data_IF_418826673371
#
_entry.id   IF_418826673371
#
_cell.length_a   1.000
_cell.length_b   1.000
_cell.length_c   1.000
_cell.angle_alpha   90.00
_cell.angle_beta   90.00
_cell.angle_gamma   90.00
#
_symmetry.space_group_name_H-M   'P 1'
#
loop_
_entity.id
_entity.type
_entity.pdbx_description
1 polymer ?
#
# COMPACT_ATOMS: atom_id res chain seq x y z
N UNK A 1 20.66 -3.88 30.69
CA UNK A 1 19.27 -4.30 30.88
C UNK A 1 18.44 -5.32 29.89
N UNK A 2 18.66 -4.90 28.41
CA UNK A 2 18.76 -6.23 27.66
C UNK A 2 18.93 -7.60 28.31
N UNK A 3 20.01 -7.96 28.65
CA UNK A 3 20.33 -8.92 29.31
C UNK A 3 19.26 -9.67 30.56
N UNK A 4 19.46 -8.66 31.29
CA UNK A 4 18.27 -8.68 32.36
C UNK A 4 17.08 -9.14 31.98
N UNK A 5 16.85 -8.58 31.01
CA UNK A 5 14.84 -9.01 30.15
C UNK A 5 15.11 -10.18 29.78
N UNK A 6 16.13 -10.44 29.30
CA UNK A 6 16.18 -12.14 28.84
C UNK A 6 16.26 -13.08 29.26
N UNK A 7 17.04 -13.05 31.11
CA UNK A 7 17.03 -13.63 31.91
C UNK A 7 15.66 -13.80 32.32
N UNK A 8 14.64 -12.67 32.30
CA UNK A 8 13.32 -12.46 33.11
C UNK A 8 12.20 -13.44 32.62
N UNK A 9 11.52 -13.62 33.41
CA UNK A 9 10.61 -14.44 32.92
C UNK A 9 9.60 -13.52 31.99
N UNK A 10 8.63 -14.67 30.90
CA UNK A 10 7.78 -13.89 30.13
C UNK A 10 6.62 -12.68 30.95
N UNK A 11 6.41 -13.05 31.75
CA UNK A 11 4.98 -12.39 32.69
C UNK A 11 5.74 -11.01 33.43
N UNK A 12 7.00 -11.00 33.39
CA UNK A 12 7.17 -9.49 33.99
C UNK A 12 7.78 -8.88 32.54
N UNK A 13 7.69 -9.38 31.24
CA UNK A 13 8.01 -8.50 30.45
C UNK A 13 6.91 -8.07 29.36
N UNK A 14 5.10 -8.47 30.02
CA UNK A 14 3.92 -8.43 29.89
C UNK A 14 3.35 -7.27 30.83
N UNK A 15 3.98 -7.30 32.04
CA UNK A 15 3.65 -6.16 32.95
C UNK A 15 4.49 -5.04 32.34
N UNK A 16 5.35 -5.31 32.04
CA UNK A 16 6.05 -3.53 31.48
C UNK A 16 5.53 -3.42 30.20
N UNK A 17 4.82 -4.32 29.13
CA UNK A 17 4.46 -3.88 27.80
C UNK A 17 3.43 -3.40 28.36
N UNK A 18 2.64 -3.89 29.30
CA UNK A 18 1.26 -3.22 29.49
C UNK A 18 1.20 -2.14 30.69
N UNK A 19 1.80 -1.61 31.57
CA UNK A 19 2.28 -0.25 31.98
C UNK A 19 2.72 0.19 30.59
N UNK A 20 3.75 0.44 29.75
CA UNK A 20 4.14 1.13 28.60
C UNK A 20 2.96 1.41 28.01
N UNK A 21 1.93 0.49 27.61
CA UNK A 21 0.55 0.93 26.81
C UNK A 21 -0.32 1.49 27.46
N UNK A 22 -0.56 1.74 28.77
CA UNK A 22 -1.35 2.19 29.56
C UNK A 22 -0.70 3.96 29.61
N UNK A 23 0.56 4.06 29.95
CA UNK A 23 0.67 5.55 30.02
C UNK A 23 0.81 6.03 28.99
N UNK A 24 0.16 6.99 28.66
CA UNK A 24 0.04 7.96 27.04
C UNK A 24 1.91 8.96 27.45
N UNK A 25 2.65 8.38 28.51
CA UNK A 25 4.00 9.03 28.24
C UNK A 25 4.99 8.74 27.52
N UNK A 26 5.75 9.65 27.12
CA UNK A 26 6.14 9.91 25.93
C UNK A 26 7.20 9.10 26.07
N UNK A 27 7.63 8.42 24.89
CA UNK A 27 8.96 7.10 24.83
C UNK A 27 9.46 7.57 25.34
N UNK A 28 10.28 8.94 25.71
CA UNK A 28 11.34 10.11 26.25
C UNK A 28 11.30 8.99 27.79
N UNK A 29 10.12 9.00 28.56
CA UNK A 29 10.08 9.49 30.05
C UNK A 29 10.62 7.65 30.39
N UNK A 30 9.98 6.92 30.17
CA UNK A 30 10.15 5.11 29.92
C UNK A 30 11.43 5.07 29.61
N UNK A 31 11.99 5.56 28.64
CA UNK A 31 13.61 5.45 27.99
C UNK A 31 14.58 6.12 29.27
N UNK A 32 13.75 7.38 30.08
CA UNK A 32 14.79 7.85 31.15
C UNK A 32 14.48 6.85 32.65
N UNK A 33 13.43 6.18 32.83
CA UNK A 33 13.02 5.74 33.79
C UNK A 33 14.12 4.34 33.96
N UNK A 34 13.82 4.02 32.79
CA UNK A 34 14.54 2.35 32.58
C UNK A 34 16.42 2.32 32.16
N UNK A 35 16.46 3.59 31.99
CA UNK A 35 18.11 3.22 31.06
C UNK A 35 19.11 4.31 32.04
N UNK A 36 18.83 4.50 33.41
CA UNK A 36 19.72 5.11 33.68
C UNK A 36 20.24 6.15 34.13
N UNK A 37 19.30 7.44 32.85
CA UNK A 37 19.91 8.99 32.86
C UNK A 37 20.94 9.29 32.70
N UNK A 38 21.85 8.42 31.34
CA UNK A 38 22.94 8.84 30.87
C UNK A 38 22.94 8.73 29.66
N UNK A 39 23.33 9.73 28.36
CA UNK A 39 23.01 9.98 27.42
C UNK A 39 22.27 9.60 26.50
N UNK A 40 21.30 11.18 26.22
CA UNK A 40 21.13 11.41 24.42
C UNK A 40 21.24 10.18 23.68
N UNK A 41 20.33 9.19 23.34
CA UNK A 41 19.71 8.89 22.40
C UNK A 41 18.74 10.39 21.92
N UNK A 42 20.28 10.50 20.65
CA UNK A 42 19.26 11.27 19.31
C UNK A 42 18.49 11.02 19.04
N UNK A 43 17.21 11.79 18.93
CA UNK A 43 15.91 11.47 18.69
C UNK A 43 15.44 10.96 17.33
N UNK A 44 16.58 10.19 16.58
CA UNK A 44 16.60 9.12 15.40
C UNK A 44 16.91 7.74 15.93
N UNK A 45 17.35 7.71 17.01
CA UNK A 45 17.54 6.27 17.72
C UNK A 45 16.55 5.60 18.45
N UNK A 46 15.62 6.70 19.00
CA UNK A 46 14.65 6.38 20.13
C UNK A 46 13.84 5.75 19.38
N UNK A 47 13.21 5.40 18.50
CA UNK A 47 12.04 4.76 17.45
C UNK A 47 13.24 3.13 16.93
N UNK A 48 14.21 3.44 16.56
CA UNK A 48 15.07 1.98 16.83
C UNK A 48 15.40 1.44 18.01
N UNK A 49 15.62 2.03 19.17
CA UNK A 49 15.62 1.29 20.37
C UNK A 49 14.31 0.95 20.87
N UNK A 50 13.16 1.34 20.65
CA UNK A 50 11.84 0.87 20.65
C UNK A 50 11.60 -0.32 19.82
N UNK A 51 11.54 -0.27 18.60
CA UNK A 51 11.60 -1.82 18.51
C UNK A 51 12.32 -2.18 18.83
N UNK A 52 13.69 -2.45 18.80
CA UNK A 52 14.34 -3.70 19.12
C UNK A 52 14.24 -3.80 20.63
N UNK A 53 13.70 -3.25 21.88
CA UNK A 53 13.24 -3.59 22.65
C UNK A 53 11.74 -4.11 22.63
N UNK A 54 11.31 -3.39 22.04
CA UNK A 54 9.58 -4.63 22.11
C UNK A 54 10.05 -5.84 21.16
N UNK A 55 11.04 -5.89 20.33
CA UNK A 55 10.70 -7.05 19.16
C UNK A 55 11.23 -8.17 20.07
N UNK A 56 12.05 -8.47 20.86
CA UNK A 56 12.14 -9.76 21.92
C UNK A 56 10.98 -10.03 22.48
N UNK A 57 9.96 -8.78 23.14
CA UNK A 57 8.45 -8.89 23.75
C UNK A 57 7.76 -9.54 22.72
N UNK A 58 7.85 -9.13 21.54
CA UNK A 58 6.88 -9.82 20.61
C UNK A 58 7.01 -10.80 20.19
N UNK A 59 8.62 -11.65 19.65
CA UNK A 59 8.42 -13.31 19.41
C UNK A 59 7.96 -13.34 20.73
N UNK A 60 8.23 -13.54 21.88
CA UNK A 60 8.28 -14.72 22.47
C UNK A 60 6.23 -14.30 22.85
N UNK A 61 5.59 -12.86 23.21
CA UNK A 61 4.08 -12.74 22.85
C UNK A 61 3.33 -12.99 22.04
N UNK A 62 3.20 -14.25 21.43
CA UNK A 62 2.39 -14.82 20.94
C UNK A 62 1.16 -14.26 21.22
N UNK A 63 1.01 -13.30 20.29
CA UNK A 63 -0.22 -12.44 20.01
C UNK A 63 -1.47 -12.85 19.85
N UNK A 64 -2.26 -14.06 20.69
CA UNK A 64 -2.75 -14.93 19.90
C UNK A 64 -4.51 -14.40 19.82
N UNK A 65 -4.82 -12.86 20.60
CA UNK A 65 -6.01 -12.48 20.82
C UNK A 65 -6.24 -11.36 20.14
N UNK A 66 -7.57 -11.38 19.02
CA UNK A 66 -7.97 -10.12 18.56
C UNK A 66 -7.94 -8.89 19.50
N UNK A 67 -8.29 -9.30 20.77
CA UNK A 67 -8.26 -7.86 21.68
C UNK A 67 -6.52 -7.43 22.05
N UNK A 68 -5.62 -8.00 22.25
CA UNK A 68 -4.05 -7.51 22.45
C UNK A 68 -3.85 -7.08 21.12
N UNK A 69 -4.31 -7.79 19.83
CA UNK A 69 -3.79 -7.12 18.49
C UNK A 69 -4.41 -5.58 18.48
N UNK A 70 -5.27 -5.29 18.76
CA UNK A 70 -6.18 -4.18 18.28
C UNK A 70 -5.80 -2.97 19.17
N UNK A 71 -4.68 -3.09 20.63
CA UNK A 71 -3.86 -2.58 21.18
C UNK A 71 -2.80 -2.14 20.25
N UNK A 72 -2.12 -3.11 19.91
CA UNK A 72 -0.83 -3.31 19.30
C UNK A 72 -0.77 -2.75 18.21
N UNK A 73 -1.66 -2.58 16.93
CA UNK A 73 -2.24 -2.12 15.89
C UNK A 73 -2.52 -0.22 16.31
N UNK A 74 -3.42 -0.07 17.22
CA UNK A 74 -3.64 1.15 17.27
C UNK A 74 -1.99 2.39 17.85
N UNK A 75 -1.17 1.55 18.29
CA UNK A 75 0.79 1.85 18.31
C UNK A 75 0.99 1.67 16.94
N UNK A 76 1.06 0.61 16.50
CA UNK A 76 2.26 0.76 15.51
C UNK A 76 1.60 -0.31 14.32
N UNK A 77 1.61 -0.34 13.21
CA UNK A 77 0.87 -1.18 11.97
C UNK A 77 1.88 -2.31 11.86
N UNK A 78 3.62 -1.93 11.77
CA UNK A 78 4.46 -2.55 11.92
C UNK A 78 4.78 -3.89 12.56
N UNK A 79 3.89 -4.00 13.82
CA UNK A 79 3.65 -5.24 14.78
C UNK A 79 3.29 -5.95 14.00
N UNK A 80 2.68 -6.48 13.16
CA UNK A 80 1.47 -7.16 12.09
C UNK A 80 2.87 -8.33 11.50
N UNK A 81 4.04 -8.16 11.08
CA UNK A 81 4.49 -9.40 11.05
C UNK A 81 4.88 -10.24 11.90
N UNK A 82 4.80 -9.95 12.92
CA UNK A 82 4.54 -10.70 14.30
C UNK A 82 3.47 -11.99 14.26
N UNK A 83 2.16 -11.25 14.02
CA UNK A 83 0.61 -11.54 14.23
C UNK A 83 1.29 -13.20 13.56
N UNK A 84 0.57 -14.13 14.33
CA UNK A 84 0.13 -15.84 14.23
C UNK A 84 -0.94 -15.79 13.05
N UNK A 85 -0.45 -17.13 12.25
CA UNK A 85 -0.96 -16.81 11.03
C UNK A 85 -2.58 -17.25 11.08
N UNK A 86 -3.46 -17.98 12.30
CA UNK A 86 -4.41 -17.67 12.42
C UNK A 86 -5.24 -16.58 12.93
N UNK A 87 -4.68 -14.99 12.99
CA UNK A 87 -5.65 -13.85 13.02
C UNK A 87 -5.75 -13.63 11.44
N UNK A 88 -4.91 -13.86 10.48
CA UNK A 88 -5.35 -13.63 9.02
C UNK A 88 -6.62 -14.25 7.94
N UNK A 89 -6.78 -15.57 9.28
CA UNK A 89 -7.87 -16.47 9.06
C UNK A 89 -9.14 -15.70 9.51
N UNK A 90 -8.95 -14.58 10.12
CA UNK A 90 -10.30 -13.45 10.63
C UNK A 90 -10.78 -12.60 9.78
N UNK A 91 -11.24 -12.81 8.68
CA UNK A 91 -11.90 -11.66 7.93
C UNK A 91 -12.52 -10.47 9.14
N UNK A 92 -12.86 -10.04 9.36
CA UNK A 92 -13.60 -9.63 9.94
C UNK A 92 -12.54 -8.47 10.73
N UNK A 93 -11.56 -8.99 11.34
CA UNK A 93 -10.56 -8.53 11.88
C UNK A 93 -9.87 -7.79 10.32
N UNK A 94 -9.55 -8.11 9.57
CA UNK A 94 -8.51 -8.14 8.55
C UNK A 94 -9.81 -6.93 8.03
N UNK A 95 -10.56 -6.99 7.79
CA UNK A 95 -11.92 -5.89 7.12
C UNK A 95 -11.87 -4.65 7.87
N UNK A 96 -11.35 -4.54 9.27
CA UNK A 96 -12.04 -3.84 10.32
C UNK A 96 -10.44 -2.96 10.03
N UNK A 97 -9.25 -3.63 10.06
CA UNK A 97 -8.10 -3.13 10.71
C UNK A 97 -7.41 -2.46 9.04
N UNK A 98 -7.49 -3.49 7.86
CA UNK A 98 -7.24 -3.40 6.30
C UNK A 98 -7.27 -2.01 5.71
N UNK A 99 -8.41 -0.90 6.44
CA UNK A 99 -8.04 0.65 6.02
C UNK A 99 -6.49 1.27 5.70
N UNK A 100 -5.77 0.80 6.67
CA UNK A 100 -4.42 1.09 6.01
C UNK A 100 -3.65 0.19 5.28
N UNK A 101 -3.19 0.43 4.30
CA UNK A 101 -2.40 -0.05 3.04
C UNK A 101 -1.60 -0.75 3.20
N UNK A 102 -0.49 -0.20 4.60
CA UNK A 102 0.57 -0.80 4.54
C UNK A 102 0.63 -2.14 5.14
N UNK A 103 -0.99 -2.41 5.84
CA UNK A 103 -1.30 -4.02 6.47
C UNK A 103 -0.94 -5.30 5.18
N UNK A 104 -1.41 -4.98 3.97
CA UNK A 104 -1.23 -5.85 2.97
C UNK A 104 0.06 -6.88 3.23
N UNK A 105 1.13 -5.41 3.31
CA UNK A 105 2.74 -6.24 3.28
C UNK A 105 2.66 -7.47 4.32
N UNK A 106 2.05 -7.61 5.45
CA UNK A 106 2.33 -8.50 6.64
C UNK A 106 1.36 -9.68 6.31
N UNK A 107 0.60 -9.34 5.03
CA UNK A 107 -0.70 -10.95 5.06
C UNK A 107 -0.16 -11.69 4.53
N UNK A 108 0.08 -13.26 4.75
CA UNK A 108 0.80 -14.15 4.10
C UNK A 108 0.09 -13.93 2.76
N UNK A 109 0.56 -14.44 1.44
CA UNK A 109 0.49 -14.38 0.12
C UNK A 109 -0.71 -15.96 -0.17
N UNK A 110 -0.64 -16.74 0.48
CA UNK A 110 -1.76 -18.11 1.01
C UNK A 110 -3.21 -17.48 1.36
N UNK A 111 -2.78 -16.65 2.08
CA UNK A 111 -4.22 -15.90 2.41
C UNK A 111 -4.78 -14.73 1.88
N UNK A 112 -4.20 -13.76 1.47
CA UNK A 112 -4.74 -13.17 -0.02
C UNK A 112 -5.29 -13.55 -1.41
N UNK A 113 -4.67 -14.98 -1.69
CA UNK A 113 -5.08 -15.83 -2.87
C UNK A 113 -6.48 -16.76 -2.03
N UNK A 114 -7.39 -16.27 -1.25
CA UNK A 114 -8.28 -17.34 -0.77
C UNK A 114 -9.54 -16.05 -1.55
N UNK A 115 -10.45 -16.62 -1.95
CA UNK A 115 -11.25 -15.99 -2.78
C UNK A 115 -12.06 -14.95 -1.74
N UNK A 116 -12.66 -15.58 -0.60
CA UNK A 116 -13.29 -14.73 0.41
C UNK A 116 -12.30 -13.64 0.87
N UNK A 117 -10.90 -13.74 0.82
CA UNK A 117 -10.57 -12.55 1.21
C UNK A 117 -10.86 -11.15 -0.34
N UNK A 118 -10.53 -12.16 -1.55
CA UNK A 118 -10.43 -10.93 -2.52
C UNK A 118 -12.11 -10.24 -2.34
N UNK A 119 -13.31 -11.26 -1.96
CA UNK A 119 -14.76 -10.53 -2.36
C UNK A 119 -15.01 -9.57 -0.98
N UNK A 120 -14.40 -9.66 0.18
CA UNK A 120 -14.66 -8.93 1.28
C UNK A 120 -13.80 -8.12 1.50
N UNK A 121 -12.92 -8.39 1.64
CA UNK A 121 -11.52 -7.58 2.41
C UNK A 121 -10.96 -6.45 0.69
N UNK A 122 -10.50 -7.24 0.14
CA UNK A 122 -9.48 -6.70 -1.05
C UNK A 122 -10.35 -5.58 -1.55
N UNK A 123 -11.71 -5.60 -2.22
CA UNK A 123 -12.69 -4.95 -2.68
C UNK A 123 -12.48 -3.39 -1.91
N UNK A 124 -12.78 -3.44 -0.73
CA UNK A 124 -13.28 -2.29 0.33
C UNK A 124 -12.21 -1.37 0.42
N UNK A 125 -10.79 -2.39 0.60
CA UNK A 125 -9.69 -1.87 0.80
C UNK A 125 -9.38 -0.75 -0.97
N UNK A 126 -9.56 -1.17 -1.65
CA UNK A 126 -9.68 -0.86 -3.23
C UNK A 126 -10.38 0.33 -3.51
N UNK A 127 -11.32 0.63 -2.56
CA UNK A 127 -12.14 1.43 -3.03
C UNK A 127 -11.55 2.91 -1.86
N UNK A 128 -10.84 2.45 -0.88
CA UNK A 128 -10.72 3.40 -0.19
C UNK A 128 -9.24 3.83 -0.14
N UNK A 129 -8.02 3.24 -0.97
CA UNK A 129 -7.01 3.00 -0.92
C UNK A 129 -6.33 2.46 -2.01
N UNK A 130 -6.16 3.13 -3.37
CA UNK A 130 -6.19 1.93 -4.79
C UNK A 130 -4.43 1.43 -4.90
N UNK A 131 -3.19 2.18 -3.60
CA UNK A 131 -2.05 2.19 -4.12
C UNK A 131 -2.29 0.33 -3.39
N UNK A 132 -3.06 0.07 -2.61
CA UNK A 132 -3.29 -1.58 -1.87
C UNK A 132 -2.82 -2.29 -3.02
N UNK A 133 -3.34 -2.41 -4.01
CA UNK A 133 -2.91 -3.16 -5.15
C UNK A 133 -1.12 -4.00 -5.20
N UNK A 134 -0.27 -2.31 -4.97
CA UNK A 134 0.86 -2.62 -5.08
C UNK A 134 1.86 -3.91 -4.09
N UNK A 135 0.79 -4.00 -2.89
CA UNK A 135 1.37 -4.96 -1.77
C UNK A 135 0.77 -6.21 -2.26
N UNK A 136 -0.38 -6.37 -2.93
CA UNK A 136 -0.61 -7.72 -3.58
C UNK A 136 0.40 -8.62 -4.30
N UNK A 137 0.64 -9.93 -4.23
CA UNK A 137 1.07 -11.14 -4.77
C UNK A 137 1.06 -10.62 -6.34
N UNK A 138 2.05 -10.67 -6.73
CA UNK A 138 2.52 -10.49 -8.23
C UNK A 138 1.36 -11.26 -9.33
N UNK A 139 1.34 -12.53 -8.95
CA UNK A 139 0.25 -12.60 -9.98
C UNK A 139 -0.93 -12.49 -10.13
N UNK A 140 -1.41 -12.35 -8.67
CA UNK A 140 -2.79 -11.40 -8.29
C UNK A 140 -2.70 -9.72 -8.98
N UNK A 141 -1.52 -9.20 -8.80
CA UNK A 141 -1.16 -7.87 -9.97
C UNK A 141 -1.98 -8.13 -11.26
N UNK A 142 -1.12 -9.08 -12.06
CA UNK A 142 -0.98 -9.57 -13.27
C UNK A 142 -1.76 -10.23 -13.79
N UNK A 143 -3.08 -10.98 -13.23
CA UNK A 143 -4.12 -11.15 -13.48
C UNK A 143 -5.14 -10.23 -13.76
N UNK A 144 -5.52 -10.27 -15.24
CA UNK A 144 -6.80 -9.51 -16.02
C UNK A 144 -8.03 -9.38 -15.74
N UNK A 145 -8.71 -10.35 -15.02
CA UNK A 145 -9.85 -10.47 -14.26
C UNK A 145 -9.84 -9.29 -13.40
N UNK A 146 -8.28 -9.95 -12.18
CA UNK A 146 -8.57 -9.15 -10.96
C UNK A 146 -8.52 -7.42 -10.89
N UNK A 147 -7.64 -6.91 -12.16
CA UNK A 147 -7.54 -5.71 -12.57
C UNK A 147 -8.94 -4.82 -12.84
N UNK A 148 -9.49 -5.77 -13.96
CA UNK A 148 -10.29 -5.45 -14.45
C UNK A 148 -11.70 -4.99 -13.13
N UNK A 149 -11.94 -6.06 -12.15
CA UNK A 149 -12.79 -6.16 -11.35
C UNK A 149 -12.16 -4.63 -10.31
N UNK A 150 -10.94 -4.76 -10.29
CA UNK A 150 -10.51 -3.42 -9.19
C UNK A 150 -10.85 -1.59 -9.98
N UNK A 151 -10.63 -2.24 -11.33
CA UNK A 151 -10.65 -0.68 -11.68
C UNK A 151 -12.37 -0.64 -11.75
N UNK A 152 -13.13 -1.04 -12.21
CA UNK A 152 -14.71 -1.20 -12.22
C UNK A 152 -15.23 -0.24 -10.43
N UNK A 153 -14.29 -0.54 -9.47
CA UNK A 153 -14.53 -0.28 -7.92
C UNK A 153 -13.89 1.25 -7.99
N UNK A 154 -12.37 1.24 -8.42
CA UNK A 154 -11.62 2.28 -8.40
C UNK A 154 -10.78 2.57 -9.42
N UNK A 155 -10.87 3.15 -10.53
CA UNK A 155 -10.24 3.55 -11.80
C UNK A 155 -8.40 3.48 -11.53
N UNK A 156 -8.37 4.37 -10.29
CA UNK A 156 -7.05 4.68 -9.98
C UNK A 156 -6.38 3.22 -9.33
N UNK A 157 -6.61 2.45 -9.72
CA UNK A 157 -6.06 1.29 -9.24
C UNK A 157 -4.83 0.83 -10.61
N UNK A 158 -5.52 1.44 -11.85
CA UNK A 158 -4.74 1.48 -12.28
C UNK A 158 -3.39 1.90 -12.73
N UNK A 159 -3.15 2.85 -12.27
CA UNK A 159 -1.68 3.87 -11.85
C UNK A 159 -1.05 2.48 -11.29
N UNK A 160 -1.17 1.70 -10.67
CA UNK A 160 -0.18 0.73 -9.68
C UNK A 160 -0.02 -0.54 -10.47
N UNK A 161 -0.85 -1.01 -11.30
CA UNK A 161 -0.91 -2.18 -12.20
C UNK A 161 0.40 -2.34 -12.82
N UNK A 162 0.96 -3.68 -13.06
CA UNK A 162 2.08 -4.06 -13.62
C UNK A 162 1.92 -3.51 -15.29
N UNK A 163 3.33 -3.04 -15.62
CA UNK A 163 4.12 -2.55 -16.94
C UNK A 163 3.24 -3.25 -18.26
N UNK A 164 3.04 -4.32 -18.04
CA UNK A 164 2.80 -5.56 -19.05
C UNK A 164 1.32 -5.01 -19.18
N UNK A 165 0.40 -5.20 -18.62
CA UNK A 165 -1.04 -4.92 -18.58
C UNK A 165 -0.93 -3.53 -18.80
N UNK A 166 -0.47 -2.63 -18.27
CA UNK A 166 -0.47 -0.84 -18.86
C UNK A 166 0.29 -1.25 -20.12
N UNK A 167 0.63 -1.93 -21.17
CA UNK A 167 0.86 -1.71 -22.36
C UNK A 167 -0.11 -2.44 -23.42
N UNK A 168 -0.96 -3.20 -22.61
CA UNK A 168 -1.78 -4.22 -23.44
C UNK A 168 -3.09 -3.31 -24.13
N UNK A 169 -3.17 -3.20 -24.92
CA UNK A 169 -4.03 -2.45 -26.00
C UNK A 169 -5.44 -3.15 -25.82
N UNK A 170 -5.61 -4.23 -25.70
CA UNK A 170 -7.26 -4.91 -25.63
C UNK A 170 -7.56 -4.54 -24.27
N UNK A 171 -6.92 -5.03 -23.35
CA UNK A 171 -7.23 -4.58 -22.16
C UNK A 171 -7.27 -3.36 -21.46
N UNK A 172 -6.29 -2.09 -22.02
CA UNK A 172 -6.57 -0.77 -22.04
C UNK A 172 -7.78 -0.32 -22.77
N UNK A 173 -8.25 -0.86 -24.03
CA UNK A 173 -9.54 -0.39 -24.44
C UNK A 173 -10.91 -0.85 -23.95
N UNK A 174 -11.21 -2.05 -23.41
CA UNK A 174 -11.97 -2.50 -22.32
C UNK A 174 -12.06 -1.57 -21.28
N UNK A 175 -11.09 -1.31 -20.77
CA UNK A 175 -10.90 -0.57 -19.35
C UNK A 175 -11.20 0.57 -19.25
N UNK A 176 -10.60 1.21 -20.58
CA UNK A 176 -11.54 2.68 -20.88
C UNK A 176 -12.54 3.27 -21.24
N UNK A 177 -13.61 2.20 -21.45
CA UNK A 177 -15.06 1.74 -21.12
C UNK A 177 -15.26 1.92 -20.59
N UNK A 178 -14.86 1.81 -19.11
CA UNK A 178 -15.22 1.93 -17.62
C UNK A 178 -14.64 2.99 -17.21
N UNK A 179 -13.78 3.66 -17.59
CA UNK A 179 -13.34 5.48 -17.21
C UNK A 179 -12.32 5.12 -17.39
N UNK A 180 -12.82 6.82 -18.32
CA UNK A 180 -11.94 7.05 -19.09
C UNK A 180 -10.56 7.73 -18.79
N UNK A 181 -10.26 7.73 -17.16
CA UNK A 181 -9.19 8.06 -16.68
C UNK A 181 -7.83 7.44 -16.51
N UNK A 182 -8.36 6.02 -16.95
CA UNK A 182 -7.66 5.11 -16.97
C UNK A 182 -6.26 5.16 -18.61
N UNK A 183 -6.61 5.72 -19.43
CA UNK A 183 -5.77 6.65 -20.57
C UNK A 183 -5.01 7.48 -19.95
N UNK A 184 -4.97 8.79 -18.42
CA UNK A 184 -4.10 9.09 -17.98
C UNK A 184 -2.72 8.14 -17.65
N UNK A 185 -3.14 7.24 -17.06
CA UNK A 185 -2.02 6.43 -16.35
C UNK A 185 -1.18 5.58 -17.55
N UNK A 186 -1.33 5.87 -18.78
CA UNK A 186 -0.94 4.93 -19.86
C UNK A 186 0.63 5.64 -20.05
N UNK A 187 1.57 4.83 -20.56
CA UNK A 187 3.07 5.09 -20.98
C UNK A 187 2.38 6.09 -22.01
N UNK A 188 4.07 7.17 -22.06
CA UNK A 188 3.30 8.18 -24.08
C UNK A 188 3.54 7.31 -25.10
N UNK A 189 4.47 6.23 -25.17
CA UNK A 189 4.28 5.05 -26.10
C UNK A 189 2.79 4.62 -26.60
N UNK A 190 2.14 3.97 -25.30
CA UNK A 190 0.81 3.82 -25.88
C UNK A 190 -0.05 4.72 -25.81
N UNK A 191 -0.06 6.42 -25.10
CA UNK A 191 -1.11 6.73 -25.45
C UNK A 191 -0.77 7.44 -26.85
N UNK A 192 0.27 8.01 -27.52
CA UNK A 192 0.42 8.41 -28.97
C UNK A 192 -0.33 6.96 -29.63
N UNK A 193 -0.17 5.77 -29.45
CA UNK A 193 -1.18 4.60 -30.55
C UNK A 193 -2.57 5.06 -30.27
N UNK A 194 -3.10 5.25 -28.87
CA UNK A 194 -4.37 5.53 -28.51
C UNK A 194 -5.02 6.40 -29.10
N UNK A 195 -4.48 7.90 -29.23
CA UNK A 195 -4.78 8.98 -29.61
C UNK A 195 -4.46 9.20 -31.63
N UNK A 196 -3.95 7.87 -31.75
CA UNK A 196 -3.66 7.98 -33.44
C UNK A 196 -5.05 7.20 -34.10
N UNK A 197 -6.03 6.89 -33.66
CA UNK A 197 -7.59 6.79 -34.06
C UNK A 197 -7.50 7.90 -35.16
N UNK A 198 -7.37 8.24 -36.55
CA UNK A 198 -7.26 8.99 -37.86
C UNK A 198 -8.84 9.59 -36.70
N UNK A 199 -8.69 11.31 -36.57
CA UNK A 199 -9.51 12.21 -36.28
C UNK A 199 -10.64 12.18 -37.48
N UNK A 200 -11.85 11.49 -36.51
CA UNK A 200 -12.71 11.29 -37.69
C UNK A 200 -12.72 12.71 -39.08
N UNK A 201 -12.78 12.45 -40.32
CA UNK A 201 -12.75 13.11 -40.79
C UNK A 201 -13.86 14.20 -40.81
N UNK A 202 -13.97 14.79 -40.15
CA UNK A 202 -14.96 15.68 -39.10
C UNK A 202 -14.54 16.81 -41.04
N UNK A 203 -15.95 16.86 -41.43
CA UNK A 203 -15.72 18.07 -42.70
C UNK A 203 -15.61 19.59 -42.27
N UNK A 204 -14.38 19.68 -41.94
CA UNK A 204 -14.01 21.15 -41.91
C UNK A 204 -13.44 21.40 -42.89
N UNK A 205 -14.65 22.04 -43.72
CA UNK A 205 -14.59 22.53 -44.65
C UNK A 205 -13.86 23.76 -44.59
N UNK A 206 -13.61 23.86 -43.59
CA UNK A 206 -12.62 25.33 -43.34
C UNK A 206 -11.14 24.78 -43.63
N UNK A 207 -10.14 24.81 -44.65
CA UNK A 207 -9.10 24.66 -44.71
C UNK A 207 -8.50 25.22 -43.46
N UNK A 208 -7.73 24.48 -42.33
CA UNK A 208 -6.76 25.28 -41.43
C UNK A 208 -5.99 26.32 -41.89
N UNK A 209 -5.71 27.20 -41.43
CA UNK A 209 -4.81 28.62 -41.64
C UNK A 209 -3.44 27.89 -40.78
N UNK A 210 -2.49 27.53 -42.00
CA UNK A 210 -1.34 27.06 -41.78
C UNK A 210 -0.64 28.23 -41.30
N UNK A 211 -0.41 28.65 -40.25
CA UNK A 211 0.96 29.35 -40.07
C UNK A 211 2.47 28.87 -40.23
N UNK A 212 3.38 29.52 -40.90
CA UNK A 212 4.44 28.96 -40.74
C UNK A 212 5.34 30.10 -39.85
N UNK A 213 6.16 29.50 -39.36
CA UNK A 213 7.14 29.92 -38.58
C UNK A 213 8.82 29.69 -39.07
N UNK A 214 9.81 30.01 -39.29
CA UNK A 214 10.82 30.08 -39.71
C UNK A 214 11.93 29.49 -38.38
N UNK A 215 12.21 28.43 -38.00
CA UNK A 215 13.33 28.27 -36.92
C UNK A 215 14.29 27.96 -37.89
N UNK A 216 15.75 28.36 -37.60
CA UNK A 216 16.94 28.15 -37.97
C UNK A 216 17.01 27.74 -39.65
N UNK A 217 16.35 28.89 -40.32
CA UNK A 217 15.98 28.77 -42.41
C UNK A 217 15.24 27.37 -42.68
N UNK A 218 15.02 26.39 -41.73
CA UNK A 218 14.39 25.64 -42.08
C UNK A 218 12.86 25.21 -41.69
N UNK A 219 12.03 25.16 -43.03
CA UNK A 219 10.90 25.36 -42.85
C UNK A 219 9.96 23.76 -42.35
N UNK A 220 9.38 23.92 -40.81
CA UNK A 220 9.15 22.66 -39.87
C UNK A 220 7.06 23.53 -40.01
N UNK A 221 6.39 22.50 -40.54
CA UNK A 221 5.10 22.58 -40.41
C UNK A 221 4.44 22.07 -38.95
N UNK A 222 3.77 22.25 -38.42
CA UNK A 222 3.11 21.42 -37.56
C UNK A 222 1.63 22.44 -37.42
N UNK A 223 0.88 21.09 -37.39
CA UNK A 223 -0.65 21.38 -37.20
C UNK A 223 -0.59 22.21 -35.48
N UNK A 224 -1.32 23.30 -35.66
CA UNK A 224 -2.00 23.67 -34.29
C UNK A 224 -3.66 23.07 -33.70
#
# INVERSE_FOLDING_TARGET
MLEKLKDENCSKRTEVFEEFMKDDHSISELAYKYDGGEQHLKAKNKRRWFFELLFPVCEDVNIRDNEDLEKVFNVNVRLFKYAQASVFEDLNFLQKYCKKADLLRYIPEKVCKKKLFLENVLWQMIKEAPEVIEYMPSDLVADEAIVTDGCRHNPDIFKYVNISLKNDFALVKKLSGISPKIVDYLSNEVKCGYTQKPYFQMPFHRKPKLSYYFVEGKQRRYCL
#
